data_IF_319320689758
#
_entry.id   IF_319320689758
#
_cell.length_a   1.000
_cell.length_b   1.000
_cell.length_c   1.000
_cell.angle_alpha   90.00
_cell.angle_beta   90.00
_cell.angle_gamma   90.00
#
_symmetry.space_group_name_H-M   'P 1'
#
loop_
_entity.id
_entity.type
_entity.pdbx_description
1 polymer ?
#
# COMPACT_ATOMS: atom_id res chain seq x y z
N UNK A 1 -7.06 8.08 -11.35
CA UNK A 1 -6.36 7.19 -10.57
C UNK A 1 -5.80 8.24 -9.45
N UNK A 2 -5.58 7.65 -8.55
CA UNK A 2 -4.58 8.09 -7.19
C UNK A 2 -3.86 7.55 -6.53
N UNK A 3 -2.34 8.56 -6.70
CA UNK A 3 -1.04 8.10 -6.73
C UNK A 3 -0.74 8.34 -5.19
N UNK A 4 -0.61 7.25 -4.43
CA UNK A 4 0.60 7.20 -2.88
C UNK A 4 1.97 6.84 -2.79
N UNK A 5 2.57 7.87 -3.28
CA UNK A 5 4.21 7.49 -3.12
C UNK A 5 5.06 7.40 -1.75
N UNK A 6 5.79 6.05 -1.18
CA UNK A 6 5.71 6.33 0.25
C UNK A 6 7.06 5.38 -0.02
N UNK A 7 7.72 5.97 -0.85
CA UNK A 7 8.94 5.17 -1.67
C UNK A 7 10.28 6.16 -0.55
N UNK A 8 10.20 7.17 -0.48
CA UNK A 8 11.01 8.13 0.10
C UNK A 8 10.64 8.35 1.75
N UNK A 9 9.59 7.75 2.13
CA UNK A 9 9.06 7.82 3.59
C UNK A 9 10.12 7.75 4.46
N UNK A 10 10.82 8.07 5.45
CA UNK A 10 11.63 7.12 6.39
C UNK A 10 10.51 7.06 7.91
N UNK A 11 10.50 6.00 7.87
CA UNK A 11 9.55 5.21 9.07
C UNK A 11 10.75 5.12 10.33
N UNK A 12 10.72 6.58 10.94
CA UNK A 12 11.16 6.26 12.11
C UNK A 12 11.00 5.37 13.32
N UNK A 13 9.71 4.53 12.91
CA UNK A 13 8.95 3.27 13.74
C UNK A 13 8.93 2.44 12.84
N UNK A 14 7.94 1.20 13.41
CA UNK A 14 7.96 -0.26 12.60
C UNK A 14 7.05 0.09 11.19
N UNK A 15 7.99 -0.32 10.12
CA UNK A 15 7.38 -0.09 8.69
C UNK A 15 5.92 -1.02 8.81
N UNK A 16 5.77 -1.51 9.35
CA UNK A 16 3.88 -2.65 8.92
C UNK A 16 3.19 -1.37 9.62
N UNK A 17 3.22 -0.98 10.63
CA UNK A 17 2.41 -0.09 11.48
C UNK A 17 2.43 1.37 10.47
N UNK A 18 3.23 1.67 10.28
CA UNK A 18 3.44 2.34 9.08
C UNK A 18 2.38 2.53 7.53
N UNK A 19 2.28 1.65 7.26
CA UNK A 19 1.70 0.78 6.05
C UNK A 19 0.48 0.86 6.18
N UNK A 20 0.13 0.04 7.37
CA UNK A 20 -1.45 -0.19 8.01
C UNK A 20 -2.09 1.08 8.07
N UNK A 21 -1.46 2.03 8.53
CA UNK A 21 -1.84 3.17 9.19
C UNK A 21 -2.19 4.31 7.75
N UNK A 22 -1.37 4.08 6.64
CA UNK A 22 -1.17 4.71 5.49
C UNK A 22 -2.58 4.24 5.09
N UNK A 23 -3.01 3.09 4.49
CA UNK A 23 -3.88 2.32 4.03
C UNK A 23 -5.24 2.62 4.40
N UNK A 24 -5.44 2.78 5.85
CA UNK A 24 -6.86 2.84 6.34
C UNK A 24 -6.83 4.54 6.18
N UNK A 25 -5.70 5.25 5.93
CA UNK A 25 -6.40 6.52 5.79
C UNK A 25 -6.92 6.58 4.28
N UNK A 26 -5.79 6.37 3.49
CA UNK A 26 -6.34 5.84 1.76
C UNK A 26 -8.06 5.10 2.27
N UNK A 27 -8.17 4.49 2.80
CA UNK A 27 -9.93 3.89 2.63
C UNK A 27 -11.03 4.69 3.19
N UNK A 28 -10.70 5.96 4.14
CA UNK A 28 -11.47 6.68 4.60
C UNK A 28 -11.66 7.54 3.18
N UNK A 29 -10.49 8.30 2.20
CA UNK A 29 -10.40 9.13 1.61
C UNK A 29 -10.58 9.22 0.42
N UNK A 30 -11.34 7.60 -0.05
CA UNK A 30 -11.47 7.41 -1.25
C UNK A 30 -12.88 6.64 -1.82
N UNK A 31 -13.27 7.00 -3.02
CA UNK A 31 -14.57 6.67 -3.35
C UNK A 31 -14.56 5.44 -3.62
N UNK A 32 -15.59 4.41 -3.87
CA UNK A 32 -15.75 3.24 -4.80
C UNK A 32 -15.50 2.83 -6.19
N UNK A 33 -15.83 4.15 -6.62
CA UNK A 33 -15.01 4.19 -8.17
C UNK A 33 -13.65 4.25 -8.08
N UNK A 34 -13.11 5.11 -7.19
CA UNK A 34 -11.60 5.52 -7.55
C UNK A 34 -10.55 4.21 -7.45
N UNK A 35 -9.39 4.10 -8.13
CA UNK A 35 -8.61 3.48 -8.40
C UNK A 35 -7.42 3.91 -7.59
N UNK A 36 -6.35 3.26 -6.61
CA UNK A 36 -5.32 3.90 -5.57
C UNK A 36 -3.94 3.13 -6.47
N UNK A 37 -2.81 4.02 -6.53
CA UNK A 37 -1.51 3.12 -6.91
C UNK A 37 -1.02 3.52 -5.71
N UNK A 38 -0.47 2.68 -5.00
CA UNK A 38 -0.05 2.49 -3.56
C UNK A 38 1.94 2.64 -4.11
N UNK A 39 3.11 3.31 -3.60
CA UNK A 39 4.40 3.06 -4.49
C UNK A 39 5.33 2.95 -3.38
N UNK A 40 6.05 1.52 -3.31
CA UNK A 40 6.68 1.37 -2.14
C UNK A 40 8.11 0.98 -2.51
N UNK A 41 8.89 1.45 -1.33
CA UNK A 41 10.66 0.48 -1.64
C UNK A 41 10.31 -0.92 -0.82
N UNK A 42 11.03 -1.67 -1.60
CA UNK A 42 10.59 -3.43 -1.12
C UNK A 42 12.00 -3.47 -0.28
N UNK A 43 13.14 -2.91 0.14
CA UNK A 43 14.04 -2.98 1.23
C UNK A 43 13.39 -2.12 2.46
N UNK A 44 12.43 -1.34 2.35
CA UNK A 44 11.94 -0.77 3.66
C UNK A 44 10.67 -1.62 3.74
N UNK A 45 9.93 -2.16 2.97
CA UNK A 45 8.57 -2.94 3.04
C UNK A 45 8.80 -4.43 2.17
N UNK A 46 9.77 -4.91 3.36
CA UNK A 46 10.13 -6.61 2.77
C UNK A 46 8.93 -7.37 2.75
N UNK A 47 7.71 -7.12 2.36
CA UNK A 47 6.59 -8.03 2.52
C UNK A 47 6.43 -8.76 1.17
N UNK A 48 6.06 -10.13 1.20
CA UNK A 48 4.99 -11.02 0.46
C UNK A 48 3.70 -10.12 0.07
N UNK A 49 3.25 -11.17 -1.18
CA UNK A 49 1.41 -10.54 -1.80
C UNK A 49 0.96 -11.19 -0.62
N UNK A 50 0.89 -11.75 0.05
CA UNK A 50 0.22 -12.56 1.58
C UNK A 50 -0.53 -11.36 2.80
N UNK A 51 1.26 -11.14 2.70
CA UNK A 51 1.30 -10.03 4.04
C UNK A 51 0.39 -8.95 3.33
N UNK A 52 0.74 -8.36 2.29
CA UNK A 52 -0.06 -7.64 1.51
C UNK A 52 -1.59 -7.48 2.01
N UNK A 53 -2.34 -8.45 1.19
CA UNK A 53 -3.11 -8.87 0.93
C UNK A 53 -3.88 -8.90 2.26
N UNK A 54 -3.22 -9.27 3.04
CA UNK A 54 -3.54 -9.12 4.77
C UNK A 54 -4.20 -7.92 5.52
N UNK A 55 -2.99 -6.97 4.69
CA UNK A 55 -2.94 -5.55 5.39
C UNK A 55 -4.00 -4.84 4.90
N UNK A 56 -4.09 -5.16 3.86
CA UNK A 56 -5.33 -4.19 2.54
C UNK A 56 -6.21 -4.57 2.59
N UNK A 57 -6.69 -5.95 3.45
CA UNK A 57 -7.93 -6.74 3.77
C UNK A 57 -8.75 -6.46 4.87
N UNK A 58 -7.44 -6.15 5.62
CA UNK A 58 -8.27 -5.46 7.48
C UNK A 58 -8.51 -4.38 7.16
N UNK A 59 -8.12 -3.43 6.29
CA UNK A 59 -8.13 -2.13 6.29
C UNK A 59 -9.56 -2.14 4.89
N UNK A 60 -10.48 -2.85 5.06
CA UNK A 60 -11.27 -3.19 4.08
C UNK A 60 -11.37 -2.29 2.61
N UNK A 61 -10.18 -2.99 1.90
CA UNK A 61 -10.37 -2.51 0.69
C UNK A 61 -9.49 -4.14 -0.25
N UNK A 62 -9.26 -3.42 -1.45
CA UNK A 62 -8.99 -5.24 -2.11
C UNK A 62 -7.55 -4.42 -2.87
N UNK A 63 -6.77 -5.62 -3.14
CA UNK A 63 -5.67 -5.46 -4.21
C UNK A 63 -6.26 -5.93 -5.49
N UNK A 64 -6.38 -5.06 -6.44
CA UNK A 64 -6.40 -5.50 -7.93
C UNK A 64 -5.25 -6.23 -8.34
N UNK A 65 -3.89 -5.32 -8.38
CA UNK A 65 -2.56 -5.86 -8.80
C UNK A 65 -1.60 -5.41 -7.90
N UNK A 66 -0.55 -6.49 -8.22
CA UNK A 66 0.73 -6.19 -7.40
C UNK A 66 1.94 -6.12 -8.47
N UNK A 67 2.75 -5.19 -9.01
CA UNK A 67 3.80 -5.02 -9.74
C UNK A 67 5.07 -4.64 -8.69
N UNK A 68 6.17 -5.57 -9.11
CA UNK A 68 7.69 -5.73 -8.58
C UNK A 68 8.20 -5.20 -9.56
N UNK A 69 9.26 -4.48 -9.58
CA UNK A 69 10.35 -3.85 -10.39
C UNK A 69 11.32 -3.05 -9.62
N UNK A 70 12.83 -3.25 -10.19
CA UNK A 70 13.59 -2.30 -9.31
C UNK A 70 13.92 -2.14 -8.38
N UNK A 71 13.38 -3.03 -7.38
CA UNK A 71 13.23 -2.97 -5.55
C UNK A 71 12.59 -1.72 -5.19
N UNK A 72 11.37 -1.42 -6.33
CA UNK A 72 9.87 -0.90 -5.96
C UNK A 72 8.66 -2.00 -5.74
N UNK A 73 7.67 -1.63 -5.52
CA UNK A 73 6.66 -2.61 -5.11
C UNK A 73 5.46 -1.43 -5.32
N UNK A 74 4.48 -1.57 -6.57
CA UNK A 74 3.30 -0.80 -6.72
C UNK A 74 2.17 -1.84 -5.96
N UNK A 75 1.46 -1.46 -5.46
CA UNK A 75 -0.18 -1.92 -4.91
C UNK A 75 -1.24 -1.33 -5.67
N UNK A 76 -1.97 -1.77 -6.38
CA UNK A 76 -3.06 -0.97 -7.01
C UNK A 76 -4.17 -1.49 -6.24
N UNK A 77 -4.98 -0.70 -5.35
CA UNK A 77 -6.22 -0.73 -4.53
C UNK A 77 -7.52 -0.37 -5.17
N UNK A 78 -8.63 -1.11 -4.50
CA UNK A 78 -10.02 -0.44 -4.49
C UNK A 78 -10.73 -0.85 -3.57
N UNK A 79 -11.84 -0.21 -3.38
CA UNK A 79 -12.66 -0.38 -1.73
C UNK A 79 -13.42 -1.38 -2.44
#
# INVERSE_FOLDING_TARGET
MIEMDYRNVSCGGDPFNFLMSSIKSIQIEIEPSDTVKVMLIKDKFPYDNKTFEKIVNYCKLSIVDICRENNEIYLLLRK
#
